data_IF_931528887744
#
_entry.id   IF_931528887744
#
_cell.length_a   1.000
_cell.length_b   1.000
_cell.length_c   1.000
_cell.angle_alpha   90.00
_cell.angle_beta   90.00
_cell.angle_gamma   90.00
#
_symmetry.space_group_name_H-M   'P 1'
#
loop_
_entity.id
_entity.type
_entity.pdbx_description
1 polymer ?
#
# COMPACT_ATOMS: atom_id res chain seq x y z
N UNK A 1 34.95 -0.57 20.67
CA UNK A 1 35.08 0.16 21.70
C UNK A 1 33.88 -0.39 22.49
N UNK A 2 34.35 -1.06 23.82
CA UNK A 2 33.29 -1.67 24.52
C UNK A 2 31.97 -0.96 25.36
N UNK A 3 32.12 0.46 25.23
CA UNK A 3 31.52 1.41 25.69
C UNK A 3 30.19 1.66 25.18
N UNK A 4 30.42 1.51 23.60
CA UNK A 4 29.33 1.51 22.39
C UNK A 4 28.88 0.53 22.52
N UNK A 5 29.20 -0.87 22.69
CA UNK A 5 28.84 -2.22 22.42
C UNK A 5 28.27 -2.02 21.14
N UNK A 6 29.38 -1.66 20.06
CA UNK A 6 29.03 -1.64 18.77
C UNK A 6 30.39 -1.97 18.13
N UNK A 7 30.39 -3.48 17.75
CA UNK A 7 31.78 -3.63 16.59
C UNK A 7 31.85 -2.82 15.41
N UNK A 8 30.96 -2.41 14.82
CA UNK A 8 31.12 -1.09 14.12
C UNK A 8 31.76 0.26 14.07
N UNK A 9 31.63 0.49 15.11
CA UNK A 9 32.48 1.45 15.42
C UNK A 9 34.11 1.58 16.04
N UNK A 10 34.24 0.34 15.64
CA UNK A 10 35.84 0.07 15.59
C UNK A 10 36.84 0.99 15.06
N UNK A 11 37.75 0.59 14.55
CA UNK A 11 38.54 0.92 13.06
C UNK A 11 39.24 0.16 11.99
N UNK A 12 38.11 0.63 10.99
CA UNK A 12 37.73 -0.34 10.01
C UNK A 12 38.95 -1.32 8.88
N UNK A 13 40.00 -0.42 9.22
CA UNK A 13 41.14 -1.23 8.88
C UNK A 13 41.96 -2.85 9.40
N UNK A 14 41.05 -3.30 10.13
CA UNK A 14 41.24 -4.92 10.47
C UNK A 14 39.79 -5.26 10.67
N UNK A 15 38.65 -4.97 10.28
CA UNK A 15 37.28 -5.66 10.66
C UNK A 15 36.92 -5.56 9.01
N UNK A 16 37.10 -6.02 8.20
CA UNK A 16 36.91 -6.01 6.69
C UNK A 16 35.26 -6.72 6.52
N UNK A 17 35.11 -7.89 7.31
CA UNK A 17 33.93 -8.77 6.99
C UNK A 17 33.18 -8.70 8.74
N UNK A 18 33.39 -7.74 9.42
CA UNK A 18 32.24 -7.59 10.55
C UNK A 18 32.04 -6.06 10.61
N UNK A 19 30.41 -6.19 10.78
CA UNK A 19 29.38 -4.75 10.67
C UNK A 19 28.83 -5.14 11.50
N UNK A 20 28.15 -4.26 12.66
CA UNK A 20 27.45 -4.36 13.59
C UNK A 20 26.72 -2.46 13.84
N UNK A 21 25.66 -2.50 14.15
CA UNK A 21 25.05 -0.79 14.07
C UNK A 21 23.93 -0.97 15.80
N UNK A 22 23.81 -0.05 15.78
CA UNK A 22 22.86 -0.15 17.48
C UNK A 22 21.86 1.03 17.04
N UNK A 23 21.03 1.02 17.30
CA UNK A 23 19.79 2.00 16.92
C UNK A 23 19.08 2.52 18.10
N UNK A 24 18.25 3.21 18.79
CA UNK A 24 17.75 3.30 19.63
C UNK A 24 16.47 4.62 19.56
N UNK A 25 15.07 3.88 19.66
CA UNK A 25 14.27 4.97 19.65
C UNK A 25 12.93 4.82 20.78
N UNK A 26 12.66 5.82 20.96
CA UNK A 26 11.86 6.35 22.38
C UNK A 26 10.60 6.93 22.21
N UNK A 27 9.42 6.49 22.45
CA UNK A 27 7.96 6.75 22.20
C UNK A 27 7.49 7.00 23.96
N UNK A 28 6.59 8.10 23.89
CA UNK A 28 6.15 7.90 25.08
C UNK A 28 4.51 8.76 25.14
N UNK A 29 3.70 8.18 25.48
CA UNK A 29 1.99 8.25 24.89
C UNK A 29 1.34 8.45 25.94
N UNK A 30 0.71 9.28 26.14
CA UNK A 30 -0.37 9.86 26.89
C UNK A 30 -2.06 9.38 26.64
N UNK A 31 -3.13 9.23 26.53
CA UNK A 31 -4.33 9.17 26.22
C UNK A 31 -5.49 9.36 26.89
N UNK A 32 -6.63 10.06 26.77
CA UNK A 32 -7.50 9.77 27.62
C UNK A 32 -9.16 9.70 26.61
N UNK A 33 -10.01 8.54 27.24
CA UNK A 33 -10.74 8.72 26.26
C UNK A 33 -12.38 8.78 27.47
N UNK A 34 -13.20 9.38 26.78
CA UNK A 34 -14.62 9.61 27.35
C UNK A 34 -15.67 9.17 26.33
N UNK A 35 -16.75 8.33 26.45
CA UNK A 35 -17.66 7.24 26.29
C UNK A 35 -18.73 8.01 26.59
N UNK A 36 -19.91 8.78 26.11
CA UNK A 36 -20.95 8.98 26.65
C UNK A 36 -22.32 8.23 25.76
N UNK A 37 -22.89 7.14 26.50
CA UNK A 37 -24.26 6.63 25.64
C UNK A 37 -25.22 7.39 26.03
N UNK A 38 -26.64 8.09 25.53
CA UNK A 38 -27.73 8.77 26.14
C UNK A 38 -28.89 7.48 25.71
N UNK A 39 -29.81 6.84 26.30
CA UNK A 39 -31.07 6.18 25.72
C UNK A 39 -30.44 4.88 24.76
N UNK A 40 -29.62 4.69 24.80
CA UNK A 40 -29.10 3.45 24.30
C UNK A 40 -29.46 4.44 22.37
N UNK A 41 -29.13 5.17 22.02
CA UNK A 41 -29.61 6.04 20.58
C UNK A 41 -28.55 7.11 20.21
N UNK A 42 -27.67 7.92 21.37
CA UNK A 42 -26.99 8.21 20.95
C UNK A 42 -25.76 8.36 21.66
N UNK A 43 -24.93 8.26 20.98
CA UNK A 43 -23.66 7.60 21.05
C UNK A 43 -22.16 9.00 20.71
N UNK A 44 -21.71 9.33 22.10
CA UNK A 44 -20.61 9.92 21.83
C UNK A 44 -19.29 9.53 22.25
N UNK A 45 -18.21 9.98 21.61
CA UNK A 45 -17.07 9.32 21.67
C UNK A 45 -16.32 10.49 21.94
N UNK A 46 -14.97 10.77 22.65
CA UNK A 46 -14.12 11.79 22.60
C UNK A 46 -12.51 10.89 22.92
N UNK A 47 -11.90 11.48 22.24
CA UNK A 47 -10.47 10.86 22.63
C UNK A 47 -9.42 12.08 22.39
N UNK A 48 -8.32 12.25 23.14
CA UNK A 48 -7.23 13.44 22.90
C UNK A 48 -6.17 12.23 23.21
N UNK A 49 -5.13 11.92 22.43
CA UNK A 49 -3.65 11.55 22.51
C UNK A 49 -2.85 12.31 22.32
N UNK A 50 -1.44 12.00 22.75
CA UNK A 50 -0.49 13.18 22.94
C UNK A 50 1.34 12.02 22.85
N UNK A 51 1.38 12.26 21.89
CA UNK A 51 2.83 11.22 21.68
C UNK A 51 4.52 12.26 21.43
N UNK A 52 5.00 11.68 22.13
CA UNK A 52 6.46 12.27 22.31
C UNK A 52 7.53 11.15 21.58
N UNK A 53 7.98 11.37 20.29
CA UNK A 53 8.69 10.58 19.60
C UNK A 53 10.76 10.81 19.69
N UNK A 54 11.88 10.26 19.60
CA UNK A 54 12.63 10.55 20.06
C UNK A 54 13.60 10.63 18.12
N UNK A 55 12.67 10.50 17.66
CA UNK A 55 12.80 10.06 15.89
C UNK A 55 12.74 11.72 15.42
N UNK A 56 11.98 12.51 16.29
CA UNK A 56 11.44 13.92 15.44
C UNK A 56 12.44 14.83 15.93
N UNK A 57 12.42 16.04 15.09
CA UNK A 57 13.39 17.43 15.52
C UNK A 57 13.66 17.41 16.50
N UNK A 58 14.31 18.26 17.89
CA UNK A 58 14.04 19.07 19.27
C UNK A 58 12.68 19.90 19.28
N UNK A 59 12.44 20.98 18.43
CA UNK A 59 11.03 21.47 18.45
C UNK A 59 9.87 20.78 18.23
N UNK A 60 9.79 19.64 17.50
CA UNK A 60 8.52 19.02 17.30
C UNK A 60 8.66 17.28 17.82
N UNK A 61 9.32 17.03 19.19
CA UNK A 61 8.86 15.56 19.20
C UNK A 61 7.40 15.13 19.59
N UNK A 62 6.64 16.59 20.21
CA UNK A 62 5.40 15.81 20.63
C UNK A 62 4.20 16.22 19.55
N UNK A 63 3.64 15.01 19.64
CA UNK A 63 1.95 15.34 18.72
C UNK A 63 0.96 15.35 18.85
N UNK A 64 -0.51 16.04 19.24
CA UNK A 64 -1.37 16.07 19.69
C UNK A 64 -2.66 15.30 18.53
N UNK A 65 -3.10 14.58 19.21
CA UNK A 65 -4.22 13.85 18.05
C UNK A 65 -5.61 14.15 18.80
N UNK A 66 -6.43 14.95 18.81
CA UNK A 66 -7.56 14.44 18.89
C UNK A 66 -8.55 13.99 17.94
N UNK A 67 -9.63 13.23 18.79
CA UNK A 67 -10.82 12.64 17.82
C UNK A 67 -12.25 12.67 18.81
N UNK A 68 -13.30 12.88 17.54
CA UNK A 68 -14.55 12.87 18.18
C UNK A 68 -15.46 11.92 17.18
N UNK A 69 -16.29 11.02 17.50
CA UNK A 69 -17.59 10.44 16.76
C UNK A 69 -18.62 10.68 17.68
N UNK A 70 -19.21 10.94 16.71
CA UNK A 70 -21.14 10.23 17.20
C UNK A 70 -21.93 9.34 16.46
N UNK A 71 -22.18 8.68 17.02
CA UNK A 71 -23.55 7.73 16.14
C UNK A 71 -25.03 7.98 16.80
N UNK A 72 -26.33 8.00 15.92
CA UNK A 72 -27.57 7.94 16.68
C UNK A 72 -28.14 6.79 15.60
N UNK A 73 -28.75 6.07 16.78
CA UNK A 73 -29.64 4.78 16.60
C UNK A 73 -30.33 5.33 15.85
N UNK A 74 -31.08 5.19 14.71
CA UNK A 74 -32.63 6.11 14.30
C UNK A 74 -33.29 5.10 14.51
N UNK A 75 -33.17 4.02 14.39
CA UNK A 75 -34.46 3.00 14.61
C UNK A 75 -34.85 2.66 15.45
N UNK A 76 -34.01 3.23 16.74
CA UNK A 76 -34.53 3.35 18.29
C UNK A 76 -35.97 4.73 18.73
N UNK A 77 -35.78 5.26 17.38
CA UNK A 77 -36.72 6.46 17.82
C UNK A 77 -38.29 6.53 17.52
N UNK A 78 -39.02 6.80 18.48
CA UNK A 78 -40.50 6.56 18.09
C UNK A 78 -40.91 6.69 16.30
N UNK A 79 -40.83 7.14 15.71
CA UNK A 79 -41.40 7.60 14.52
C UNK A 79 -40.73 6.50 13.76
N UNK A 80 -39.88 5.43 14.29
CA UNK A 80 -39.70 4.19 13.30
C UNK A 80 -40.35 2.97 13.56
N UNK A 81 -40.81 3.08 14.82
CA UNK A 81 -42.05 2.06 15.49
C UNK A 81 -42.64 1.33 14.28
N UNK A 82 -43.17 1.62 13.06
CA UNK A 82 -43.99 1.47 12.44
C UNK A 82 -43.33 0.43 11.18
N UNK A 83 -41.42 0.99 11.05
CA UNK A 83 -40.79 0.64 10.04
C UNK A 83 -39.96 -0.61 10.58
N UNK A 84 -40.08 -0.92 11.73
CA UNK A 84 -38.98 -1.99 12.55
C UNK A 84 -39.13 -3.24 11.89
N UNK A 85 -40.32 -3.60 10.83
CA UNK A 85 -39.97 -4.90 10.02
C UNK A 85 -39.59 -4.88 8.67
N UNK A 86 -39.38 -3.70 8.65
CA UNK A 86 -38.58 -3.38 7.17
C UNK A 86 -37.05 -2.80 7.65
N UNK A 87 -37.33 -2.03 8.72
CA UNK A 87 -35.86 -1.60 8.82
C UNK A 87 -35.30 -1.77 10.73
N UNK A 88 -35.04 -2.84 10.32
CA UNK A 88 -34.52 -3.14 12.34
C UNK A 88 -33.81 -2.47 12.81
N UNK A 89 -32.76 -2.35 11.97
CA UNK A 89 -31.72 -1.49 12.54
C UNK A 89 -31.22 -0.30 11.41
N UNK A 90 -31.00 0.75 11.69
CA UNK A 90 -30.68 1.88 11.08
C UNK A 90 -29.67 2.75 12.01
N UNK A 91 -28.57 3.22 11.98
CA UNK A 91 -27.73 3.83 12.05
C UNK A 91 -26.37 5.13 11.42
N UNK A 92 -26.70 5.98 11.87
CA UNK A 92 -26.20 7.05 11.46
C UNK A 92 -24.82 7.48 11.91
N UNK A 93 -23.88 7.63 11.40
CA UNK A 93 -22.46 7.76 12.17
C UNK A 93 -21.51 8.98 11.48
N UNK A 94 -20.82 9.63 12.42
CA UNK A 94 -20.16 10.48 11.72
C UNK A 94 -18.96 10.61 12.81
N UNK A 95 -17.68 11.24 12.12
CA UNK A 95 -16.16 11.09 12.60
C UNK A 95 -15.68 12.24 12.17
N UNK A 96 -14.64 12.84 13.13
CA UNK A 96 -13.28 13.38 12.49
C UNK A 96 -12.34 12.79 13.62
N UNK A 97 -11.00 12.84 13.21
CA UNK A 97 -10.01 12.30 14.44
C UNK A 97 -8.76 12.86 13.29
N UNK A 98 -7.75 12.95 14.01
CA UNK A 98 -6.67 13.33 13.52
C UNK A 98 -5.51 12.68 14.27
N UNK A 99 -4.57 11.65 13.07
CA UNK A 99 -3.47 10.86 13.50
C UNK A 99 -2.27 11.92 13.15
N UNK A 100 -1.42 10.80 14.18
CA UNK A 100 -0.32 11.13 13.73
C UNK A 100 0.89 9.69 13.32
N UNK A 101 1.57 10.09 12.15
CA UNK A 101 2.62 9.07 11.89
C UNK A 101 4.08 9.48 11.98
N UNK A 102 4.88 8.22 12.40
CA UNK A 102 6.06 8.02 12.14
C UNK A 102 6.86 6.94 11.22
N UNK A 103 6.15 6.28 10.97
CA UNK A 103 6.59 5.29 10.34
C UNK A 103 7.05 5.72 9.04
N UNK A 104 8.61 4.99 8.55
CA UNK A 104 9.13 5.30 7.47
C UNK A 104 10.39 6.15 7.87
N UNK A 105 10.44 6.48 9.21
CA UNK A 105 11.39 7.68 9.63
C UNK A 105 12.53 6.73 10.60
N UNK A 106 13.05 6.75 9.87
CA UNK A 106 14.78 6.01 10.95
C UNK A 106 15.07 6.83 12.06
N UNK A 107 16.16 6.41 13.04
CA UNK A 107 16.40 6.74 13.86
C UNK A 107 17.45 7.45 13.58
N UNK A 108 17.40 8.78 14.46
CA UNK A 108 18.59 9.76 14.41
C UNK A 108 18.24 10.71 13.08
N UNK A 109 17.47 10.56 12.03
CA UNK A 109 17.17 11.97 11.17
C UNK A 109 16.88 13.23 10.96
N UNK A 110 16.34 13.10 12.22
CA UNK A 110 17.29 14.70 12.80
C UNK A 110 18.02 15.25 12.79
N UNK A 111 18.98 14.23 13.35
CA UNK A 111 20.43 14.95 13.90
C UNK A 111 21.51 15.21 12.82
N UNK A 112 22.57 15.68 12.75
CA UNK A 112 23.38 15.66 12.17
C UNK A 112 24.40 14.22 12.65
N UNK A 113 24.49 13.34 11.39
CA UNK A 113 25.30 12.52 11.46
C UNK A 113 26.23 12.44 10.74
N UNK A 114 27.74 12.02 11.30
CA UNK A 114 29.06 11.85 10.90
C UNK A 114 29.08 10.48 10.93
N UNK A 115 30.22 9.88 9.58
CA UNK A 115 30.67 8.93 9.20
C UNK A 115 32.06 9.25 8.46
N UNK A 116 32.50 7.79 8.32
CA UNK A 116 33.82 7.22 7.81
C UNK A 116 33.59 7.26 5.94
N UNK A 117 32.83 8.04 5.74
CA UNK A 117 32.71 8.54 3.96
C UNK A 117 33.66 9.43 3.73
N UNK A 118 34.25 10.40 4.22
CA UNK A 118 35.19 11.58 4.02
C UNK A 118 36.85 11.25 3.44
N UNK A 119 36.98 9.98 3.14
CA UNK A 119 38.22 9.41 2.69
C UNK A 119 39.40 8.89 3.67
N UNK A 120 40.70 9.01 3.48
CA UNK A 120 41.35 8.50 3.93
C UNK A 120 42.70 10.05 4.22
N UNK A 121 43.31 10.01 5.23
CA UNK A 121 44.07 11.19 5.21
C UNK A 121 45.62 10.27 5.78
N UNK A 122 46.82 10.87 4.94
CA UNK A 122 47.81 10.48 5.46
C UNK A 122 48.91 11.20 6.71
N UNK A 123 48.58 10.70 7.43
CA UNK A 123 49.65 11.25 8.91
C UNK A 123 51.23 10.95 8.73
N UNK A 124 51.59 12.00 8.52
CA UNK A 124 53.27 12.28 8.38
C UNK A 124 53.62 11.64 9.68
N UNK A 125 53.27 12.07 10.97
CA UNK A 125 53.76 12.08 12.02
C UNK A 125 53.23 10.88 12.68
N UNK A 126 52.19 9.80 12.01
CA UNK A 126 52.31 8.89 12.28
C UNK A 126 52.50 7.47 11.34
N UNK A 127 53.06 7.91 10.36
CA UNK A 127 53.72 7.32 8.88
C UNK A 127 52.54 6.43 8.20
N UNK A 128 51.45 6.69 8.57
CA UNK A 128 49.98 5.81 8.53
C UNK A 128 49.02 6.46 7.64
N UNK A 129 48.37 5.70 7.05
CA UNK A 129 47.04 6.57 6.69
C UNK A 129 45.53 6.72 8.35
N UNK A 130 45.09 7.51 7.72
CA UNK A 130 44.58 7.73 8.91
C UNK A 130 42.32 7.90 8.16
N UNK A 131 41.94 7.50 8.99
CA UNK A 131 40.32 7.63 8.02
C UNK A 131 40.09 8.86 8.87
N UNK A 132 38.99 9.54 8.00
CA UNK A 132 38.62 10.99 8.04
C UNK A 132 37.35 10.78 8.55
N UNK A 133 36.29 11.76 9.32
CA UNK A 133 34.98 11.58 9.15
C UNK A 133 34.30 12.46 8.46
N UNK A 134 33.29 12.36 7.84
CA UNK A 134 32.35 13.61 6.93
C UNK A 134 31.26 13.21 7.35
N UNK A 135 30.38 14.65 7.52
CA UNK A 135 28.90 14.62 7.38
C UNK A 135 28.33 13.71 6.76
N UNK A 136 27.03 13.18 6.86
CA UNK A 136 26.39 12.54 6.12
C UNK A 136 25.25 12.96 6.31
N UNK A 137 24.94 13.74 6.82
CA UNK A 137 23.27 13.58 6.97
C UNK A 137 23.31 15.30 7.45
N UNK A 138 22.39 16.48 7.00
CA UNK A 138 21.87 17.54 7.26
C UNK A 138 20.62 17.28 8.90
N UNK A 139 21.38 18.04 9.76
CA UNK A 139 20.02 17.95 10.65
C UNK A 139 19.08 18.84 10.17
N UNK A 140 17.86 18.68 10.84
CA UNK A 140 16.50 19.38 10.62
C UNK A 140 15.97 19.06 12.34
N UNK A 141 15.80 19.87 13.31
CA UNK A 141 15.11 20.77 14.25
C UNK A 141 14.18 20.35 13.95
N UNK A 142 13.52 20.72 13.19
CA UNK A 142 12.23 21.05 13.02
C UNK A 142 11.31 20.28 12.19
N UNK A 143 11.81 18.67 12.07
CA UNK A 143 10.92 17.90 11.94
C UNK A 143 10.58 16.65 12.95
N UNK A 144 9.33 17.26 11.88
CA UNK A 144 7.99 16.41 12.70
C UNK A 144 6.93 15.51 12.39
N UNK A 145 6.26 15.31 13.31
CA UNK A 145 4.75 14.10 12.59
C UNK A 145 4.16 14.77 11.73
N UNK A 146 4.19 13.68 10.58
CA UNK A 146 2.93 13.81 9.55
C UNK A 146 1.63 13.24 10.37
N UNK A 147 0.54 13.96 9.90
CA UNK A 147 -0.62 14.30 10.17
C UNK A 147 -1.52 14.22 9.32
N UNK A 148 -2.72 13.31 9.51
CA UNK A 148 -3.36 12.72 8.79
C UNK A 148 -4.98 13.38 9.61
N UNK A 149 -5.77 14.37 8.80
CA UNK A 149 -7.44 14.68 9.55
C UNK A 149 -7.83 14.03 8.63
N UNK A 150 -9.01 13.36 9.41
CA UNK A 150 -9.91 11.88 8.63
C UNK A 150 -11.41 12.81 8.92
N UNK A 151 -12.06 13.04 8.05
CA UNK A 151 -13.44 13.26 8.85
C UNK A 151 -13.94 12.01 7.79
N UNK A 152 -14.97 11.12 8.31
CA UNK A 152 -16.18 10.22 7.35
C UNK A 152 -17.48 10.36 8.51
N UNK A 153 -18.23 9.87 7.06
CA UNK A 153 -19.76 9.86 7.44
C UNK A 153 -19.87 8.52 7.29
N UNK A 154 -20.78 7.98 7.61
CA UNK A 154 -21.47 6.52 7.21
C UNK A 154 -22.80 6.39 7.73
N UNK A 155 -23.85 5.16 7.14
CA UNK A 155 -24.80 4.49 7.47
C UNK A 155 -24.59 3.30 7.44
N UNK A 156 -25.08 2.61 8.60
CA UNK A 156 -25.56 1.26 9.18
C UNK A 156 -27.05 1.05 8.64
N UNK A 157 -27.21 -0.20 8.23
CA UNK A 157 -28.93 -0.39 7.86
C UNK A 157 -28.68 -2.29 8.07
N UNK A 158 -29.61 -2.53 8.46
CA UNK A 158 -30.08 -3.96 8.95
C UNK A 158 -31.64 -3.85 8.07
N UNK A 159 -31.92 -4.22 6.95
CA UNK A 159 -33.28 -4.25 6.27
C UNK A 159 -33.97 -5.86 5.76
N UNK A 160 -34.94 -5.97 6.08
CA UNK A 160 -35.62 -6.97 5.59
C UNK A 160 -35.19 -8.26 6.98
N UNK A 161 -34.07 -8.09 7.82
CA UNK A 161 -33.80 -9.11 8.71
C UNK A 161 -33.54 -9.92 7.95
N UNK A 162 -32.74 -9.74 6.53
CA UNK A 162 -31.90 -10.33 5.73
C UNK A 162 -30.59 -9.76 5.04
N UNK A 163 -30.45 -8.18 4.64
CA UNK A 163 -30.16 -7.00 3.97
C UNK A 163 -29.20 -6.49 5.15
N UNK A 164 -27.26 -6.68 5.32
CA UNK A 164 -26.95 -5.56 6.06
C UNK A 164 -26.35 -5.21 5.21
N UNK A 165 -26.49 -3.35 5.23
CA UNK A 165 -25.31 -2.60 4.35
C UNK A 165 -25.05 -1.41 5.05
N UNK A 166 -23.74 -1.30 4.88
CA UNK A 166 -22.85 -0.37 5.75
C UNK A 166 -22.32 0.85 4.16
N UNK A 167 -22.68 1.93 4.53
CA UNK A 167 -22.01 2.70 3.33
C UNK A 167 -20.82 4.00 4.11
N UNK A 168 -20.13 4.20 3.48
CA UNK A 168 -19.05 5.30 4.34
C UNK A 168 -18.58 6.13 3.12
N UNK A 169 -18.42 7.21 3.23
CA UNK A 169 -17.67 8.71 2.55
C UNK A 169 -16.89 8.84 3.65
N UNK A 170 -15.66 9.23 3.36
CA UNK A 170 -14.72 9.86 3.86
C UNK A 170 -13.95 10.79 3.10
N UNK A 171 -13.00 11.32 3.75
CA UNK A 171 -12.10 12.35 3.25
C UNK A 171 -11.24 12.37 4.38
N UNK A 172 -9.66 11.94 3.69
CA UNK A 172 -8.34 11.82 4.64
C UNK A 172 -7.61 13.50 4.28
N UNK A 173 -6.74 14.02 4.73
CA UNK A 173 -6.07 15.31 4.44
C UNK A 173 -4.73 14.75 5.41
N UNK A 174 -3.75 14.47 4.65
CA UNK A 174 -2.26 14.56 4.79
C UNK A 174 -1.67 15.18 4.71
N UNK A 175 -1.08 15.97 5.91
CA UNK A 175 -0.12 16.99 5.64
C UNK A 175 1.45 16.79 6.51
N UNK A 176 2.08 17.72 6.05
CA UNK A 176 3.17 17.46 6.48
C UNK A 176 4.22 16.26 6.04
N UNK A 177 4.26 15.50 4.59
CA UNK A 177 4.36 14.42 3.97
C UNK A 177 5.76 14.40 4.21
N UNK A 178 6.49 13.31 4.80
CA UNK A 178 7.95 13.36 4.52
C UNK A 178 8.71 13.53 3.22
N UNK A 179 9.17 13.74 2.64
CA UNK A 179 10.24 13.32 1.69
C UNK A 179 11.71 14.15 2.19
N UNK A 180 12.88 13.29 1.23
CA UNK A 180 13.86 13.96 1.02
C UNK A 180 14.14 14.73 0.13
N UNK A 181 14.66 16.14 0.25
CA UNK A 181 15.15 16.89 -0.55
C UNK A 181 16.49 17.56 -0.98
N UNK A 182 16.24 17.56 -2.26
CA UNK A 182 18.03 18.33 -2.28
C UNK A 182 18.39 19.46 -2.18
N UNK A 183 19.43 19.78 -1.51
CA UNK A 183 19.78 21.01 -1.33
C UNK A 183 20.96 21.30 -1.96
N UNK A 184 21.27 22.57 -1.84
CA UNK A 184 22.63 23.43 -2.34
C UNK A 184 23.74 23.08 -1.24
N UNK A 185 24.70 22.73 -1.99
CA UNK A 185 25.83 22.49 -1.03
C UNK A 185 27.04 23.46 -1.41
N UNK A 186 27.53 24.33 -0.52
CA UNK A 186 26.74 24.79 0.67
C UNK A 186 25.77 25.99 0.47
N UNK A 187 24.84 26.05 1.00
CA UNK A 187 25.16 25.99 2.51
C UNK A 187 25.18 24.58 3.35
N UNK A 188 24.37 24.08 2.55
CA UNK A 188 24.49 22.15 3.80
C UNK A 188 25.21 21.84 3.43
N UNK A 189 25.81 21.27 4.81
CA UNK A 189 27.17 20.25 4.64
C UNK A 189 26.65 19.09 3.98
N UNK A 190 25.70 18.72 3.31
CA UNK A 190 25.16 17.57 2.85
C UNK A 190 24.06 17.84 2.07
N UNK A 191 24.07 16.95 0.76
CA UNK A 191 23.47 17.39 -0.32
C UNK A 191 22.12 17.20 -0.26
N UNK A 192 21.23 16.76 0.72
CA UNK A 192 20.08 16.59 0.64
C UNK A 192 19.54 16.59 2.13
N UNK A 193 18.26 16.65 2.36
CA UNK A 193 17.67 16.69 3.66
C UNK A 193 16.22 15.85 3.65
N UNK A 194 15.76 15.51 4.78
CA UNK A 194 14.79 15.05 5.27
C UNK A 194 13.64 16.14 6.13
N UNK A 195 12.36 16.59 5.07
CA UNK A 195 11.87 17.70 5.29
C UNK A 195 10.08 17.28 5.48
N UNK A 196 9.85 17.97 5.99
CA UNK A 196 7.94 17.82 5.96
C UNK A 196 7.87 18.90 5.01
N UNK A 197 7.42 18.72 3.97
CA UNK A 197 6.61 19.62 2.84
C UNK A 197 5.14 19.55 2.52
N UNK A 198 5.39 18.38 1.93
CA UNK A 198 4.03 17.66 1.03
C UNK A 198 2.31 17.86 1.73
N UNK A 199 1.59 17.48 1.26
CA UNK A 199 0.54 17.77 1.64
C UNK A 199 -0.66 16.51 0.78
N UNK A 200 -1.18 16.03 0.83
CA UNK A 200 -2.27 14.80 -0.12
C UNK A 200 -3.34 14.40 0.69
N UNK A 201 -4.50 14.65 -0.10
CA UNK A 201 -5.99 14.47 0.11
C UNK A 201 -6.60 13.05 -0.24
N UNK A 202 -7.37 12.27 0.11
CA UNK A 202 -7.77 10.76 -0.48
C UNK A 202 -9.27 11.35 0.38
N UNK A 203 -9.53 10.76 -0.78
CA UNK A 203 -11.50 10.90 -0.92
C UNK A 203 -12.43 9.44 -1.47
N UNK A 204 -12.69 9.01 -0.65
CA UNK A 204 -13.85 7.91 -1.39
C UNK A 204 -15.13 7.43 -0.60
N UNK A 205 -15.69 6.51 -1.48
CA UNK A 205 -16.73 6.03 -0.63
C UNK A 205 -16.27 4.22 -0.58
N UNK A 206 -17.12 3.64 0.12
CA UNK A 206 -17.02 2.24 0.72
C UNK A 206 -18.39 1.71 0.90
N UNK A 207 -18.99 0.63 0.06
CA UNK A 207 -20.18 0.00 0.28
C UNK A 207 -19.63 -1.20 0.49
N UNK A 208 -20.32 -1.93 1.72
CA UNK A 208 -20.53 -3.42 2.35
C UNK A 208 -22.08 -3.82 2.15
N UNK A 209 -22.28 -4.88 1.47
CA UNK A 209 -23.59 -5.49 1.11
C UNK A 209 -23.37 -6.63 1.82
N UNK A 210 -23.99 -7.04 3.00
CA UNK A 210 -24.12 -8.56 3.25
C UNK A 210 -25.51 -9.24 3.09
N UNK A 211 -26.01 -10.35 2.59
CA UNK A 211 -27.71 -10.74 1.84
C UNK A 211 -27.31 -12.25 2.60
N UNK A 212 -28.41 -12.36 3.76
CA UNK A 212 -29.03 -13.95 3.24
C UNK A 212 -30.35 -13.97 2.35
N UNK A 213 -29.60 -14.73 0.89
CA UNK A 213 -30.76 -14.71 0.12
C UNK A 213 -31.31 -15.70 -0.02
N UNK A 214 -30.99 -16.60 1.02
CA UNK A 214 -31.92 -18.19 1.26
C UNK A 214 -31.77 -18.50 2.31
N UNK A 215 -32.74 -18.79 2.91
CA UNK A 215 -32.63 -19.25 4.41
C UNK A 215 -33.86 -20.37 4.43
N UNK A 216 -33.73 -21.22 4.37
CA UNK A 216 -34.03 -22.94 4.08
C UNK A 216 -33.22 -23.68 4.71
N UNK A 217 -34.41 -24.98 5.86
CA UNK A 217 -34.30 -25.78 6.60
C UNK A 217 -32.95 -26.69 6.40
N UNK A 218 -32.90 -27.09 4.72
CA UNK A 218 -31.75 -27.98 4.43
C UNK A 218 -31.14 -26.95 3.43
N UNK A 219 -31.33 -25.72 3.25
CA UNK A 219 -30.40 -24.97 2.07
C UNK A 219 -30.43 -23.19 3.09
N UNK A 220 -28.80 -23.13 2.51
CA UNK A 220 -28.96 -21.37 3.14
C UNK A 220 -28.08 -21.50 1.96
N UNK A 221 -28.17 -19.81 1.74
CA UNK A 221 -26.90 -19.07 0.92
C UNK A 221 -26.80 -17.60 1.36
N UNK A 222 -25.63 -17.34 1.85
CA UNK A 222 -25.40 -16.00 2.11
C UNK A 222 -24.18 -15.36 0.81
N UNK A 223 -24.25 -14.25 0.96
CA UNK A 223 -23.83 -13.81 -0.04
C UNK A 223 -22.81 -12.01 0.59
N UNK A 224 -21.62 -11.81 0.36
CA UNK A 224 -21.10 -10.75 0.82
C UNK A 224 -20.66 -9.86 -0.37
N UNK A 225 -20.53 -8.46 -0.68
CA UNK A 225 -20.30 -8.01 -1.54
C UNK A 225 -19.56 -6.12 -0.88
N UNK A 226 -18.09 -6.30 -0.96
CA UNK A 226 -17.17 -4.77 -0.85
C UNK A 226 -17.02 -3.92 -1.95
N UNK A 227 -17.35 -2.78 -1.93
CA UNK A 227 -16.69 -2.09 -2.90
C UNK A 227 -16.77 -1.02 -2.45
N UNK A 228 -15.14 -0.17 -2.94
CA UNK A 228 -14.50 0.89 -2.61
C UNK A 228 -14.06 1.42 -4.09
N UNK A 229 -14.34 2.72 -3.55
CA UNK A 229 -13.47 3.77 -4.67
C UNK A 229 -12.80 5.26 -3.76
N UNK A 230 -11.57 5.18 -4.26
CA UNK A 230 -10.60 5.83 -3.61
C UNK A 230 -9.86 7.30 -4.96
N UNK A 231 -10.12 8.18 -4.37
CA UNK A 231 -9.27 9.30 -5.42
C UNK A 231 -8.05 9.97 -4.51
N UNK A 232 -6.84 9.85 -4.92
CA UNK A 232 -6.06 10.46 -4.22
C UNK A 232 -5.67 11.22 -5.53
N UNK A 233 -4.86 12.65 -4.32
CA UNK A 233 -4.48 13.84 -4.79
C UNK A 233 -2.87 14.45 -4.19
N UNK A 234 -2.28 14.70 -4.57
CA UNK A 234 -1.12 15.53 -4.02
C UNK A 234 -1.34 16.76 -4.34
N UNK A 235 -1.85 17.73 -2.80
CA UNK A 235 -2.18 19.13 -2.76
C UNK A 235 -1.11 19.93 -3.27
N UNK A 236 0.21 19.84 -2.82
CA UNK A 236 1.70 20.42 -2.28
C UNK A 236 2.58 19.77 -2.43
N UNK A 237 3.63 20.43 -2.79
CA UNK A 237 4.59 18.95 -3.33
C UNK A 237 6.25 20.27 -2.80
N UNK A 238 5.75 21.52 -2.39
CA UNK A 238 6.33 22.78 -1.89
C UNK A 238 6.24 23.55 -0.83
N UNK A 239 7.31 24.34 -0.10
CA UNK A 239 6.96 25.58 0.78
C UNK A 239 7.87 26.44 0.44
N UNK A 240 8.10 27.51 1.14
CA UNK A 240 8.86 28.34 1.14
C UNK A 240 10.18 28.45 1.25
N UNK A 241 10.57 27.55 1.96
CA UNK A 241 12.24 26.41 1.73
C UNK A 241 12.61 26.07 1.00
N UNK A 242 11.60 24.59 0.72
CA UNK A 242 11.70 23.92 -0.27
C UNK A 242 10.97 23.90 -1.17
N UNK A 243 11.38 23.66 -2.29
CA UNK A 243 10.86 23.71 -3.55
C UNK A 243 11.21 22.60 -4.64
N UNK A 244 10.00 22.26 -5.22
CA UNK A 244 10.27 21.34 -6.59
C UNK A 244 8.72 21.46 -7.38
N UNK A 245 8.89 21.07 -8.56
CA UNK A 245 7.62 21.39 -9.53
C UNK A 245 7.10 19.88 -9.73
N UNK A 246 8.00 18.97 -9.37
CA UNK A 246 7.94 17.44 -9.63
C UNK A 246 8.66 16.39 -8.83
N UNK A 247 8.36 15.82 -8.84
CA UNK A 247 9.37 14.26 -8.32
C UNK A 247 9.35 13.14 -8.78
N UNK A 248 10.18 12.79 -9.65
CA UNK A 248 10.83 11.48 -10.63
C UNK A 248 10.95 10.28 -9.84
N UNK A 249 10.01 9.31 -10.11
CA UNK A 249 10.07 8.26 -9.38
C UNK A 249 9.84 6.88 -10.06
N UNK A 250 9.91 5.76 -9.49
CA UNK A 250 9.84 4.24 -10.77
C UNK A 250 10.75 4.32 -11.35
N UNK A 251 12.21 4.31 -10.94
CA UNK A 251 13.79 4.19 -11.45
C UNK A 251 13.49 3.10 -12.58
N UNK A 252 13.92 2.94 -13.89
CA UNK A 252 14.51 1.95 -14.54
C UNK A 252 15.70 1.83 -14.48
N UNK A 253 16.86 2.71 -14.00
CA UNK A 253 17.89 1.83 -13.57
C UNK A 253 18.14 0.51 -13.42
N UNK A 254 19.38 -0.09 -14.60
CA UNK A 254 19.58 -1.65 -14.46
C UNK A 254 18.79 -2.03 -16.10
N UNK A 255 17.83 -1.23 -16.63
CA UNK A 255 17.75 -1.76 -17.68
C UNK A 255 18.76 -1.11 -18.12
N UNK A 256 18.94 -1.86 -20.09
CA UNK A 256 19.69 -1.46 -20.63
C UNK A 256 18.78 -0.48 -21.68
N UNK A 257 19.45 0.65 -22.13
CA UNK A 257 19.21 2.07 -22.55
C UNK A 257 18.59 2.63 -21.89
N UNK A 258 17.84 2.47 -20.34
CA UNK A 258 17.38 3.29 -19.26
C UNK A 258 18.03 3.79 -18.53
N UNK A 259 19.30 4.25 -18.39
CA UNK A 259 20.16 4.95 -17.27
C UNK A 259 19.53 6.35 -16.78
N UNK A 260 19.15 6.45 -16.00
CA UNK A 260 18.34 7.65 -15.63
C UNK A 260 17.14 8.14 -15.93
N UNK A 261 16.62 7.06 -16.53
CA UNK A 261 15.30 6.76 -16.93
C UNK A 261 14.19 6.57 -15.55
N UNK A 262 13.16 7.24 -15.33
CA UNK A 262 12.37 7.28 -14.72
C UNK A 262 10.91 7.09 -15.42
N UNK A 263 10.27 6.10 -14.88
CA UNK A 263 8.57 6.12 -15.55
C UNK A 263 7.23 6.72 -14.78
N UNK A 264 7.55 7.09 -13.65
CA UNK A 264 6.71 7.83 -12.71
C UNK A 264 7.16 9.13 -12.44
N UNK A 265 5.90 10.06 -11.88
CA UNK A 265 6.55 11.63 -11.73
C UNK A 265 4.98 11.43 -10.25
N UNK A 266 5.51 12.11 -9.62
CA UNK A 266 5.08 13.06 -8.14
C UNK A 266 5.01 14.27 -8.42
N UNK A 267 3.86 14.86 -8.57
CA UNK A 267 3.36 16.52 -8.90
C UNK A 267 2.20 16.69 -8.36
N UNK A 268 1.57 18.33 -7.95
CA UNK A 268 0.52 18.52 -7.43
C UNK A 268 -0.50 18.08 -8.44
N UNK A 269 -1.79 18.00 -7.69
CA UNK A 269 -2.90 17.58 -8.80
C UNK A 269 -3.27 16.04 -9.44
N UNK A 270 -2.12 15.10 -9.15
CA UNK A 270 -2.17 13.76 -9.79
C UNK A 270 -1.83 13.07 -8.35
N UNK A 271 -2.41 11.90 -8.47
CA UNK A 271 -2.54 10.83 -7.63
C UNK A 271 -0.39 10.18 -7.61
N UNK A 272 -0.14 9.76 -6.62
CA UNK A 272 1.05 8.75 -6.35
C UNK A 272 0.88 7.76 -7.17
N UNK A 273 1.74 7.27 -8.09
CA UNK A 273 2.09 6.32 -9.08
C UNK A 273 1.34 6.87 -10.28
N UNK A 274 1.84 8.00 -10.45
CA UNK A 274 1.20 8.62 -12.30
C UNK A 274 2.22 8.17 -12.89
N UNK A 275 2.17 7.42 -14.25
CA UNK A 275 3.19 6.90 -15.46
C UNK A 275 3.21 8.23 -16.15
N UNK A 276 4.64 8.91 -15.91
CA UNK A 276 5.12 9.78 -16.87
C UNK A 276 6.38 9.09 -18.10
N UNK A 277 5.97 9.99 -19.11
CA UNK A 277 7.04 9.06 -20.54
C UNK A 277 6.36 9.32 -21.79
N UNK A 278 7.26 8.96 -22.59
CA UNK A 278 6.26 9.25 -23.97
C UNK A 278 5.46 8.46 -24.61
N UNK A 279 4.22 8.98 -25.67
CA UNK A 279 3.06 8.15 -26.17
C UNK A 279 3.67 7.78 -27.31
N UNK A 280 3.21 6.66 -27.32
CA UNK A 280 3.86 5.51 -28.67
C UNK A 280 2.76 5.39 -29.67
N UNK A 281 2.84 5.60 -30.70
CA UNK A 281 1.54 5.87 -31.78
C UNK A 281 1.77 4.40 -32.37
N UNK A 282 3.16 3.55 -32.83
CA UNK A 282 3.06 2.48 -33.04
C UNK A 282 4.40 1.88 -33.30
N UNK A 283 4.83 0.75 -34.24
CA UNK A 283 5.68 0.44 -34.34
C UNK A 283 6.15 0.18 -36.07
N UNK A 284 6.71 0.94 -36.36
CA UNK A 284 6.94 1.10 -37.94
C UNK A 284 8.31 0.45 -38.13
N UNK A 285 8.55 -0.35 -39.09
CA UNK A 285 9.83 -0.79 -39.80
C UNK A 285 10.42 -1.43 -38.45
N UNK A 286 10.02 -1.98 -37.54
CA UNK A 286 10.34 -2.46 -36.23
C UNK A 286 10.90 -1.25 -35.61
N UNK A 287 10.68 0.00 -35.75
CA UNK A 287 10.98 1.17 -34.57
C UNK A 287 10.01 1.49 -34.11
N UNK A 288 9.92 2.21 -32.76
CA UNK A 288 8.93 3.06 -32.30
C UNK A 288 8.51 4.22 -32.48
N UNK A 289 7.56 4.65 -33.00
CA UNK A 289 7.12 5.95 -33.07
C UNK A 289 6.39 6.88 -32.21
N UNK A 290 7.27 7.92 -31.80
CA UNK A 290 6.97 8.43 -30.48
C UNK A 290 5.93 10.17 -31.17
N UNK A 291 4.67 9.80 -30.64
CA UNK A 291 4.20 11.43 -30.38
C UNK A 291 4.99 12.42 -29.92
N UNK A 292 5.18 13.80 -31.08
CA UNK A 292 5.43 14.96 -29.68
C UNK A 292 6.99 15.06 -30.01
N UNK A 293 7.90 14.27 -30.73
CA UNK A 293 9.34 14.59 -30.84
C UNK A 293 9.86 13.44 -29.56
N UNK A 294 8.37 12.14 -29.07
CA UNK A 294 8.91 11.80 -27.86
C UNK A 294 9.00 12.80 -26.56
N UNK A 295 8.69 14.16 -26.35
CA UNK A 295 8.18 14.54 -25.34
C UNK A 295 7.59 13.52 -24.20
N UNK A 296 8.01 13.70 -22.76
CA UNK A 296 7.07 12.92 -21.90
C UNK A 296 5.49 13.94 -21.27
N UNK A 297 4.94 12.97 -21.28
CA UNK A 297 3.43 13.59 -20.73
C UNK A 297 2.75 12.87 -19.38
N UNK A 298 1.35 12.96 -19.12
CA UNK A 298 0.94 11.90 -18.40
C UNK A 298 0.51 10.78 -18.69
N UNK A 299 0.82 9.51 -18.75
CA UNK A 299 0.29 8.10 -19.68
C UNK A 299 -0.74 7.77 -19.08
N UNK A 300 -1.07 8.01 -17.47
CA UNK A 300 -2.34 7.11 -16.60
C UNK A 300 -1.54 6.61 -15.01
N UNK A 301 -2.15 5.86 -14.58
CA UNK A 301 -1.74 5.85 -12.77
C UNK A 301 -2.01 3.97 -12.42
N UNK A 302 -1.39 3.89 -11.42
CA UNK A 302 -1.24 2.58 -10.72
C UNK A 302 -2.20 2.44 -9.85
N UNK A 303 -2.88 3.31 -9.46
CA UNK A 303 -3.63 3.39 -8.15
C UNK A 303 -5.64 2.61 -9.01
N UNK A 304 -5.83 1.50 -8.58
CA UNK A 304 -7.31 1.23 -9.07
C UNK A 304 -8.15 2.42 -8.64
N UNK A 305 -9.48 2.39 -9.44
CA UNK A 305 -10.43 3.43 -9.56
C UNK A 305 -11.58 2.59 -8.72
N UNK A 306 -11.73 1.16 -8.68
CA UNK A 306 -12.59 -0.02 -8.15
C UNK A 306 -11.81 -0.84 -7.07
N UNK A 307 -11.72 -1.33 -6.38
CA UNK A 307 -11.64 -2.39 -5.54
C UNK A 307 -13.02 -3.01 -5.45
N UNK A 308 -12.86 -4.53 -5.68
CA UNK A 308 -14.13 -5.10 -4.96
C UNK A 308 -13.59 -6.35 -4.20
N UNK A 309 -14.66 -7.09 -3.48
CA UNK A 309 -14.62 -8.26 -2.91
C UNK A 309 -16.05 -8.95 -2.96
N UNK A 310 -16.04 -10.28 -3.16
CA UNK A 310 -17.23 -10.94 -3.08
C UNK A 310 -16.88 -12.16 -2.45
N UNK A 311 -17.65 -12.60 -2.22
CA UNK A 311 -18.05 -14.15 -1.18
C UNK A 311 -19.03 -14.65 -1.05
N UNK A 312 -19.50 -16.04 -1.34
CA UNK A 312 -20.67 -16.78 -1.10
C UNK A 312 -20.32 -18.05 -0.20
N UNK A 313 -21.22 -17.93 0.73
CA UNK A 313 -21.72 -19.21 1.43
C UNK A 313 -22.79 -20.19 1.46
N UNK A 314 -22.71 -21.27 0.69
CA UNK A 314 -23.39 -22.41 0.90
C UNK A 314 -23.91 -23.22 2.01
N UNK A 315 -25.42 -23.68 2.45
CA UNK A 315 -25.07 -24.80 3.38
C UNK A 315 -25.99 -25.66 2.58
N UNK A 316 -26.10 -27.07 2.29
CA UNK A 316 -26.70 -27.78 1.63
C UNK A 316 -26.80 -29.19 3.13
N UNK A 317 -27.62 -29.34 3.85
CA UNK A 317 -27.77 -30.28 5.05
C UNK A 317 -26.37 -30.54 5.88
N UNK A 318 -25.50 -31.27 5.67
CA UNK A 318 -24.29 -31.54 6.10
C UNK A 318 -23.12 -31.21 4.81
N UNK A 319 -23.59 -30.62 4.19
CA UNK A 319 -22.03 -30.05 3.00
C UNK A 319 -22.37 -28.22 3.42
N UNK A 320 -20.61 -27.84 2.88
CA UNK A 320 -20.55 -26.53 3.14
C UNK A 320 -19.81 -25.92 1.88
N UNK A 321 -20.29 -25.24 1.22
CA UNK A 321 -19.61 -24.57 -0.31
C UNK A 321 -19.17 -23.11 0.46
N UNK A 322 -17.99 -22.38 0.90
CA UNK A 322 -17.38 -21.05 0.38
C UNK A 322 -17.04 -20.77 -0.84
N UNK A 323 -16.77 -19.91 -1.34
CA UNK A 323 -15.81 -19.59 -2.69
C UNK A 323 -15.98 -17.53 -2.40
N UNK A 324 -15.01 -17.12 -2.48
CA UNK A 324 -14.10 -16.14 -2.19
C UNK A 324 -13.73 -15.57 -3.30
N UNK A 325 -13.54 -14.51 -3.92
CA UNK A 325 -12.27 -13.64 -4.89
C UNK A 325 -12.64 -12.14 -4.45
N UNK A 326 -11.57 -11.56 -4.98
CA UNK A 326 -11.44 -10.18 -5.39
C UNK A 326 -10.79 -9.21 -6.91
N UNK A 327 -11.03 -8.18 -6.71
CA UNK A 327 -10.72 -7.49 -7.99
C UNK A 327 -10.31 -6.05 -7.92
N UNK A 328 -9.50 -5.49 -8.47
CA UNK A 328 -8.89 -4.47 -8.62
C UNK A 328 -8.89 -3.71 -10.06
N UNK A 329 -10.00 -2.51 -10.36
CA UNK A 329 -10.57 -2.43 -11.80
C UNK A 329 -9.83 -0.59 -11.89
N UNK A 330 -9.08 -0.20 -13.23
CA UNK A 330 -8.65 0.42 -13.89
C UNK A 330 -7.50 1.33 -13.11
N UNK A 331 -6.53 0.20 -12.61
CA UNK A 331 -5.24 0.80 -12.54
C UNK A 331 -4.12 0.37 -13.59
N UNK A 332 -3.35 1.01 -14.06
CA UNK A 332 -2.41 0.37 -15.22
C UNK A 332 -0.91 -0.28 -14.59
N UNK A 333 -0.51 -0.92 -15.48
CA UNK A 333 0.26 -1.59 -14.51
C UNK A 333 1.66 -1.42 -16.22
N UNK A 334 2.91 -1.03 -15.54
CA UNK A 334 4.13 -0.73 -16.37
C UNK A 334 5.20 -2.18 -16.73
N UNK A 335 4.81 -3.09 -17.62
CA UNK A 335 5.33 -4.33 -17.78
C UNK A 335 7.06 -3.99 -18.51
N UNK A 336 7.55 -3.84 -17.33
CA UNK A 336 9.27 -3.63 -17.26
C UNK A 336 9.90 -5.08 -17.10
N UNK A 337 9.04 -6.16 -17.13
CA UNK A 337 9.84 -7.08 -17.28
C UNK A 337 10.04 -7.69 -18.69
N UNK A 338 8.35 -7.63 -19.47
CA UNK A 338 7.94 -7.27 -20.80
C UNK A 338 8.75 -6.30 -21.89
N UNK A 339 9.14 -5.31 -21.41
CA UNK A 339 10.58 -4.29 -21.74
C UNK A 339 11.57 -4.96 -22.07
N UNK A 340 12.67 -5.52 -21.05
CA UNK A 340 13.16 -5.95 -20.77
C UNK A 340 13.98 -6.91 -21.60
N UNK A 341 12.73 -8.31 -21.45
CA UNK A 341 12.65 -9.56 -22.26
C UNK A 341 12.25 -9.69 -23.74
N UNK A 342 11.69 -8.08 -23.74
CA UNK A 342 11.34 -7.97 -25.80
C UNK A 342 12.06 -7.34 -26.50
N UNK A 343 13.49 -7.88 -26.19
CA UNK A 343 14.38 -8.02 -27.36
C UNK A 343 15.56 -8.90 -27.32
N UNK A 344 16.14 -8.80 -28.62
CA UNK A 344 17.17 -10.09 -28.52
C UNK A 344 19.24 -9.86 -27.75
N UNK A 345 18.76 -8.48 -28.14
CA UNK A 345 20.03 -7.86 -27.15
C UNK A 345 20.41 -8.69 -26.01
N UNK A 346 19.88 -9.44 -24.99
CA UNK A 346 20.00 -10.42 -23.90
C UNK A 346 20.14 -11.48 -24.13
N UNK A 347 19.94 -12.26 -25.51
CA UNK A 347 20.62 -13.62 -25.78
C UNK A 347 21.98 -13.75 -25.89
N UNK A 348 22.23 -14.89 -25.93
CA UNK A 348 21.74 -16.00 -25.16
C UNK A 348 21.92 -16.16 -23.62
N UNK A 349 22.17 -15.04 -23.10
CA UNK A 349 22.22 -14.80 -21.39
C UNK A 349 20.68 -15.16 -20.75
N UNK A 350 19.51 -14.29 -21.29
CA UNK A 350 18.66 -14.33 -21.37
C UNK A 350 17.29 -15.11 -22.11
N UNK A 351 16.53 -15.20 -21.55
CA UNK A 351 15.05 -16.13 -22.86
C UNK A 351 14.58 -14.49 -23.26
N UNK A 352 14.00 -14.27 -24.13
CA UNK A 352 12.66 -13.02 -24.54
C UNK A 352 11.57 -14.14 -24.60
N UNK A 353 10.37 -13.07 -24.58
CA UNK A 353 9.07 -13.59 -24.26
C UNK A 353 8.38 -13.15 -25.86
N UNK A 354 7.81 -14.32 -26.03
CA UNK A 354 6.96 -14.74 -27.07
C UNK A 354 6.55 -13.69 -28.03
N UNK A 355 5.83 -12.59 -26.61
CA UNK A 355 5.33 -11.29 -27.03
C UNK A 355 6.31 -10.43 -27.94
N UNK A 356 7.60 -10.50 -27.66
CA UNK A 356 8.65 -9.80 -28.68
C UNK A 356 8.45 -10.22 -30.33
N UNK A 357 8.10 -11.39 -30.35
CA UNK A 357 7.83 -11.61 -31.87
C UNK A 357 6.36 -11.56 -33.12
N UNK A 358 5.35 -11.03 -31.65
CA UNK A 358 4.04 -10.67 -32.53
C UNK A 358 4.08 -8.82 -32.30
N UNK A 359 5.46 -8.22 -31.74
CA UNK A 359 5.07 -6.95 -31.42
C UNK A 359 5.33 -6.12 -32.14
N UNK A 360 6.22 -6.71 -33.47
CA UNK A 360 6.73 -6.02 -34.56
C UNK A 360 8.10 -5.19 -34.63
N UNK A 361 8.55 -5.49 -33.17
CA UNK A 361 9.60 -4.42 -33.11
C UNK A 361 10.72 -5.04 -33.57
N UNK A 362 12.29 -4.77 -33.80
CA UNK A 362 12.82 -4.97 -35.00
C UNK A 362 14.48 -5.78 -33.79
N UNK A 363 14.79 -6.85 -34.49
CA UNK A 363 15.91 -7.21 -33.73
C UNK A 363 17.38 -6.44 -33.35
N UNK A 364 17.20 -5.58 -34.54
CA UNK A 364 17.95 -4.51 -34.30
C UNK A 364 18.11 -3.05 -33.38
N UNK A 365 16.77 -2.89 -32.95
CA UNK A 365 16.56 -2.24 -32.05
C UNK A 365 15.79 -2.24 -30.82
N UNK A 366 16.62 -1.20 -29.66
CA UNK A 366 16.10 -1.41 -28.43
C UNK A 366 15.04 -1.48 -28.21
N UNK A 367 14.09 -1.86 -27.34
CA UNK A 367 12.54 -1.05 -26.56
C UNK A 367 12.96 0.13 -26.39
N UNK A 368 12.00 1.15 -26.19
CA UNK A 368 11.75 2.74 -25.94
C UNK A 368 11.35 2.83 -25.07
N UNK A 369 11.25 3.01 -23.52
CA UNK A 369 10.14 3.41 -22.88
C UNK A 369 9.07 4.10 -23.19
N UNK A 370 8.08 3.56 -23.46
CA UNK A 370 7.09 4.39 -23.73
C UNK A 370 5.68 3.46 -23.18
N UNK A 371 4.21 4.30 -23.05
CA UNK A 371 3.19 3.91 -22.47
C UNK A 371 2.76 2.59 -23.59
N UNK A 372 3.61 2.53 -24.54
CA UNK A 372 3.56 0.71 -25.19
C UNK A 372 3.17 -0.77 -24.57
N UNK A 373 4.34 -0.25 -23.41
CA UNK A 373 4.77 -1.18 -21.86
C UNK A 373 3.67 -1.13 -20.88
N UNK A 374 2.65 -0.16 -21.31
CA UNK A 374 1.90 0.42 -19.94
C UNK A 374 0.22 -0.51 -20.41
N UNK A 375 0.25 -1.65 -19.76
CA UNK A 375 -1.00 -2.21 -19.83
C UNK A 375 -2.20 -1.86 -18.99
N UNK A 376 -3.59 -2.28 -19.44
CA UNK A 376 -4.37 -2.76 -18.08
C UNK A 376 -4.41 -3.72 -17.50
N UNK A 377 -3.87 -3.12 -15.94
CA UNK A 377 -3.93 -4.23 -14.55
C UNK A 377 -5.29 -4.51 -13.84
N UNK A 378 -6.14 -4.58 -14.94
CA UNK A 378 -7.75 -4.66 -14.32
C UNK A 378 -7.76 -6.05 -13.94
N UNK A 379 -7.93 -6.53 -12.53
CA UNK A 379 -8.35 -8.08 -12.61
C UNK A 379 -9.41 -8.38 -11.32
N UNK A 380 -9.69 -9.76 -11.58
CA UNK A 380 -10.79 -10.45 -10.69
C UNK A 380 -9.84 -12.05 -10.42
N UNK A 381 -9.38 -12.27 -9.26
CA UNK A 381 -9.13 -13.40 -8.80
C UNK A 381 -9.84 -14.13 -7.96
N UNK A 382 -10.06 -15.68 -8.08
CA UNK A 382 -10.66 -16.85 -7.27
C UNK A 382 -9.55 -16.65 -6.47
N UNK A 383 -10.21 -16.33 -5.14
CA UNK A 383 -8.91 -16.61 -3.93
C UNK A 383 -9.20 -17.84 -3.54
N UNK A 384 -10.18 -18.09 -2.83
CA UNK A 384 -10.62 -19.17 -2.29
C UNK A 384 -11.88 -20.09 -2.76
N UNK A 385 -12.28 -21.28 -2.98
CA UNK A 385 -13.52 -22.16 -2.72
C UNK A 385 -12.47 -23.36 -1.71
N UNK A 386 -13.59 -23.67 -1.22
CA UNK A 386 -13.83 -24.66 0.15
C UNK A 386 -14.90 -25.42 0.57
N UNK A 387 -14.66 -27.09 -0.07
CA UNK A 387 -15.87 -27.54 0.28
C UNK A 387 -15.76 -28.56 1.18
N UNK A 388 -16.66 -28.78 2.57
CA UNK A 388 -16.67 -29.21 3.27
C UNK A 388 -18.31 -30.26 3.66
N UNK A 389 -17.84 -31.25 4.53
CA UNK A 389 -18.99 -32.00 4.91
C UNK A 389 -18.79 -32.52 6.26
N UNK A 390 -19.65 -32.08 7.01
CA UNK A 390 -19.62 -32.19 8.50
C UNK A 390 -20.55 -33.44 8.56
N UNK A 391 -19.94 -34.35 9.66
CA UNK A 391 -20.72 -35.91 9.86
C UNK A 391 -21.93 -35.60 10.66
N UNK A 392 -22.83 -36.46 10.69
CA UNK A 392 -24.26 -36.45 11.32
C UNK A 392 -24.10 -36.65 12.22
N UNK A 393 -24.73 -35.81 13.30
CA UNK A 393 -24.23 -36.13 15.16
C UNK A 393 -24.56 -37.60 15.74
N UNK A 394 -25.14 -38.08 14.90
CA UNK A 394 -25.75 -39.79 15.34
C UNK A 394 -25.13 -40.73 15.14
N UNK A 395 -23.57 -40.55 14.06
CA UNK A 395 -22.83 -41.22 13.99
C UNK A 395 -21.75 -41.13 14.93
N UNK A 396 -21.25 -40.04 15.08
CA UNK A 396 -20.53 -39.42 16.16
C UNK A 396 -20.81 -39.52 17.66
N UNK A 397 -22.41 -40.11 18.37
CA UNK A 397 -22.74 -40.69 19.35
C UNK A 397 -21.72 -41.51 20.31
N UNK A 398 -21.33 -42.04 20.03
CA UNK A 398 -20.71 -43.51 20.69
C UNK A 398 -18.71 -42.98 20.88
N UNK A 399 -18.52 -42.00 20.21
CA UNK A 399 -17.32 -41.75 20.37
C UNK A 399 -16.54 -40.31 20.96
N UNK A 400 -17.41 -39.70 21.88
CA UNK A 400 -17.61 -38.52 22.61
C UNK A 400 -16.90 -37.64 21.77
N UNK A 401 -17.48 -37.38 20.35
CA UNK A 401 -17.19 -36.32 19.50
C UNK A 401 -18.33 -36.11 19.11
N UNK A 402 -18.18 -34.23 19.20
CA UNK A 402 -19.43 -33.79 19.48
C UNK A 402 -19.47 -33.11 17.65
N UNK A 403 -17.96 -32.50 17.12
CA UNK A 403 -18.50 -32.76 15.07
C UNK A 403 -16.83 -32.97 14.58
N UNK A 404 -17.36 -33.60 13.78
CA UNK A 404 -16.13 -34.17 12.48
C UNK A 404 -16.49 -33.51 11.57
N UNK A 405 -15.56 -32.45 10.73
CA UNK A 405 -15.92 -31.83 9.03
C UNK A 405 -14.38 -32.41 8.80
N UNK A 406 -14.69 -32.72 7.58
CA UNK A 406 -13.64 -33.22 6.83
C UNK A 406 -14.13 -31.70 5.53
N UNK A 407 -12.45 -31.28 5.11
CA UNK A 407 -13.13 -30.17 4.20
C UNK A 407 -11.51 -29.97 3.26
N UNK A 408 -11.80 -29.81 1.93
CA UNK A 408 -10.64 -29.33 1.30
C UNK A 408 -10.89 -28.21 0.57
N UNK A 409 -9.83 -27.65 0.20
CA UNK A 409 -9.93 -25.64 -0.14
C UNK A 409 -8.74 -26.00 -1.12
N UNK A 410 -9.29 -24.86 -2.28
CA UNK A 410 -8.34 -24.37 -3.21
C UNK A 410 -8.18 -23.12 -3.53
N UNK A 411 -6.48 -22.73 -3.22
CA UNK A 411 -6.15 -20.96 -3.07
C UNK A 411 -5.79 -20.71 -4.54
N UNK A 412 -5.91 -19.29 -4.39
CA UNK A 412 -5.65 -19.11 -6.17
C UNK A 412 -6.07 -19.69 -7.23
N UNK A 413 -6.95 -19.72 -6.89
CA UNK A 413 -7.24 -20.90 -8.87
C UNK A 413 -7.05 -20.26 -9.95
N UNK A 414 -7.68 -19.37 -10.07
CA UNK A 414 -7.40 -18.76 -11.55
C UNK A 414 -7.22 -16.95 -11.52
N UNK A 415 -6.90 -16.68 -12.08
CA UNK A 415 -6.82 -14.67 -12.21
C UNK A 415 -7.35 -14.26 -13.78
N UNK A 416 -8.65 -13.55 -13.60
CA UNK A 416 -8.98 -13.14 -14.80
C UNK A 416 -8.57 -11.44 -15.21
N UNK A 417 -7.86 -11.28 -16.56
CA UNK A 417 -7.31 -10.30 -16.51
C UNK A 417 -6.79 -10.78 -17.84
N UNK A 418 -6.47 -9.16 -18.58
CA UNK A 418 -6.29 -8.53 -19.90
C UNK A 418 -4.28 -8.65 -20.10
N UNK A 419 -3.90 -8.50 -18.78
CA UNK A 419 -2.42 -8.66 -18.24
C UNK A 419 -1.65 -9.36 -19.11
N UNK A 420 -0.45 -9.04 -19.91
CA UNK A 420 0.24 -9.83 -20.70
C UNK A 420 1.45 -10.46 -19.52
N UNK A 421 1.83 -9.86 -18.85
CA UNK A 421 2.85 -10.29 -17.58
C UNK A 421 2.43 -11.57 -16.75
N UNK A 422 3.14 -12.14 -15.69
CA UNK A 422 3.10 -13.04 -15.11
C UNK A 422 1.53 -12.81 -14.39
N UNK A 423 1.78 -11.95 -13.18
CA UNK A 423 0.52 -11.26 -12.61
C UNK A 423 -0.03 -9.78 -12.53
N UNK A 424 -1.26 -9.41 -12.70
CA UNK A 424 -1.44 -8.31 -12.39
C UNK A 424 -1.33 -7.19 -10.82
N UNK A 425 -1.47 -8.27 -10.71
CA UNK A 425 -1.10 -7.83 -9.33
C UNK A 425 0.44 -7.33 -8.78
N UNK A 426 0.87 -6.52 -9.00
CA UNK A 426 2.02 -6.07 -8.43
C UNK A 426 2.36 -5.16 -7.48
N UNK A 427 2.17 -6.03 -6.72
CA UNK A 427 2.62 -5.41 -5.13
C UNK A 427 4.36 -4.52 -5.24
N UNK A 428 4.50 -3.76 -4.90
CA UNK A 428 5.92 -3.05 -4.22
C UNK A 428 5.70 -2.47 -2.75
N UNK A 429 7.01 -3.15 -2.20
CA UNK A 429 7.27 -2.73 -0.73
C UNK A 429 7.58 -0.96 -0.85
N UNK A 430 7.86 -0.73 -1.96
CA UNK A 430 8.09 0.65 -2.38
C UNK A 430 7.39 1.39 -2.29
N UNK A 431 6.37 2.28 -1.97
CA UNK A 431 5.21 3.02 -2.40
C UNK A 431 5.80 3.99 -3.69
N UNK A 432 7.04 4.23 -3.89
CA UNK A 432 7.54 5.54 -5.26
C UNK A 432 7.82 4.28 -6.24
N UNK A 433 7.28 2.96 -6.32
CA UNK A 433 7.15 2.14 -7.29
C UNK A 433 6.20 1.18 -7.72
N UNK A 434 5.08 2.03 -7.30
CA UNK A 434 3.46 1.10 -7.56
C UNK A 434 3.21 0.81 -9.20
N UNK A 435 3.70 -0.21 -9.12
CA UNK A 435 2.60 -0.84 -10.14
C UNK A 435 3.65 -0.76 -11.71
N UNK A 436 4.78 -1.66 -11.10
CA UNK A 436 6.12 -1.79 -12.06
C UNK A 436 6.13 -3.31 -11.78
N UNK A 437 6.36 -4.16 -12.93
CA UNK A 437 6.35 -5.32 -12.73
C UNK A 437 7.96 -5.04 -13.47
N UNK A 438 8.75 -5.25 -12.22
CA UNK A 438 9.96 -5.47 -12.78
C UNK A 438 10.83 -6.92 -13.19
N UNK A 439 9.40 -7.89 -13.42
CA UNK A 439 9.63 -9.19 -13.06
C UNK A 439 10.67 -9.90 -11.91
N UNK A 440 10.82 -9.41 -10.90
CA UNK A 440 11.04 -10.01 -9.64
C UNK A 440 10.11 -10.36 -8.91
N UNK A 441 8.99 -10.73 -9.04
CA UNK A 441 7.55 -10.97 -7.92
C UNK A 441 7.23 -12.41 -8.30
N UNK A 442 7.14 -13.06 -7.61
CA UNK A 442 7.12 -14.62 -7.63
C UNK A 442 5.41 -15.01 -7.55
N UNK A 443 5.17 -15.63 -8.78
CA UNK A 443 3.67 -15.75 -8.68
C UNK A 443 2.93 -16.47 -7.90
N UNK A 444 1.82 -15.80 -7.61
CA UNK A 444 0.86 -16.53 -6.33
C UNK A 444 0.95 -18.31 -6.57
N UNK A 445 1.10 -18.90 -6.12
CA UNK A 445 1.27 -20.49 -6.20
C UNK A 445 -0.60 -20.76 -6.45
N UNK A 446 -0.86 -21.61 -7.09
CA UNK A 446 -2.13 -22.48 -6.90
C UNK A 446 -2.20 -23.69 -5.23
N UNK A 447 -2.79 -23.31 -4.32
CA UNK A 447 -2.49 -24.42 -3.18
C UNK A 447 -3.66 -25.08 -3.46
N UNK A 448 -3.81 -26.46 -2.81
CA UNK A 448 -4.95 -27.27 -2.24
C UNK A 448 -4.47 -28.05 -1.37
N UNK A 449 -5.90 -27.77 -0.12
CA UNK A 449 -5.35 -28.08 1.11
C UNK A 449 -7.21 -29.16 1.39
N UNK A 450 -6.26 -30.41 1.82
CA UNK A 450 -7.21 -31.15 2.93
C UNK A 450 -6.84 -30.99 4.67
N UNK A 451 -8.31 -30.82 4.89
CA UNK A 451 -7.91 -31.09 6.25
C UNK A 451 -9.15 -31.76 7.14
N UNK A 452 -9.18 -31.67 8.54
CA UNK A 452 -10.48 -32.18 9.33
C UNK A 452 -10.36 -31.31 10.32
N UNK A 453 -11.47 -30.74 11.26
CA UNK A 453 -12.27 -30.41 12.23
C UNK A 453 -12.36 -31.35 13.35
N UNK A 454 -11.81 -31.17 14.14
CA UNK A 454 -12.36 -32.71 15.30
C UNK A 454 -12.85 -31.51 16.58
N UNK A 455 -13.89 -31.37 16.83
CA UNK A 455 -14.48 -31.27 18.35
C UNK A 455 -14.78 -32.30 19.53
N UNK A 456 -14.41 -32.48 21.01
CA UNK A 456 -15.11 -32.71 21.19
C UNK A 456 -15.78 -32.60 22.71
#
# INVERSE_FOLDING_TARGET
DFLWNNLGAGQDNRLEDVASSKSQAKLISFFARANYTLKDRYMLTATIRRDGSSRFGTNHKWGTFPSVSAAWRISEEAFMEDLQSWVANLKLRAGYGVTGNQSGIGEYKSAMLMGTGGGAYFDSESNSWKQSYGVTQNPNPDLKWESTAQTNVGVDMFLFNRLNLTFDWYLKKTSDLLYTYQVPNPPYLYSNILANVGDLTNKGVELTLGANLINHKDFTWDANLTLAHNKQTIDKLSNQVYQTDRILSGSLQGILGMSNRYSQVIEEGYPVGTFYGPHCEGIVDGKFVLANDGEDEILGNAQPKLTMGLSFNFTYKDFDLGISGYGMYGQKVLNVAGMERGYTAHMPNYNITSSFAESGISDENMPVYSDFWLENGSFFRLQSVTLGYTLPARLLKNFGVNRLRFYATGENLFVLTGYTGIDPEVSTSDLKEVGLDKGNIYPMPRTFSIGLNLSF
#
